data_IF_290624935375
#
_entry.id   IF_290624935375
#
_cell.length_a   1.000
_cell.length_b   1.000
_cell.length_c   1.000
_cell.angle_alpha   90.00
_cell.angle_beta   90.00
_cell.angle_gamma   90.00
#
_symmetry.space_group_name_H-M   'P 1'
#
loop_
_entity.id
_entity.type
_entity.pdbx_description
1 polymer ?
#
# COMPACT_ATOMS: atom_id res chain seq x y z
N UNK A 1 -7.55 -24.40 -10.56
CA UNK A 1 -8.37 -24.08 -9.53
C UNK A 1 -7.82 -22.54 -9.52
N UNK A 2 -9.14 -22.01 -10.13
CA UNK A 2 -8.97 -20.07 -9.50
C UNK A 2 -9.07 -20.32 -8.08
N UNK A 3 -8.28 -19.60 -7.56
CA UNK A 3 -8.23 -19.11 -6.12
C UNK A 3 -9.23 -17.93 -6.11
N UNK A 4 -9.94 -18.23 -5.17
CA UNK A 4 -10.81 -17.04 -5.08
C UNK A 4 -10.32 -15.67 -4.66
N UNK A 5 -10.35 -14.73 -5.43
CA UNK A 5 -9.89 -13.07 -4.72
C UNK A 5 -9.50 -12.64 -3.74
N UNK A 6 -9.14 -13.70 -2.28
CA UNK A 6 -8.98 -13.30 -1.35
C UNK A 6 -8.15 -14.40 -0.59
N UNK A 7 -6.91 -13.53 0.46
CA UNK A 7 -6.06 -14.55 0.78
C UNK A 7 -5.93 -14.06 2.51
N UNK A 8 -5.37 -14.48 2.72
CA UNK A 8 -5.12 -13.99 4.15
C UNK A 8 -3.08 -14.35 4.35
N UNK A 9 -2.97 -12.99 5.25
CA UNK A 9 -1.61 -12.63 5.01
C UNK A 9 -1.37 -12.82 6.48
N UNK A 10 0.01 -13.34 6.55
CA UNK A 10 0.12 -13.97 8.39
C UNK A 10 1.30 -12.75 8.90
N UNK A 11 1.10 -11.51 9.46
CA UNK A 11 2.13 -10.75 10.08
C UNK A 11 3.48 -11.57 10.79
N UNK A 12 4.56 -10.96 11.24
CA UNK A 12 5.44 -10.94 12.25
C UNK A 12 5.12 -11.60 13.63
N UNK A 13 4.00 -10.83 14.12
CA UNK A 13 3.98 -10.87 15.49
C UNK A 13 2.78 -11.87 15.84
N UNK A 14 2.43 -12.73 14.40
CA UNK A 14 1.45 -13.60 13.82
C UNK A 14 -0.07 -13.51 14.22
N UNK A 15 -0.55 -11.86 13.97
CA UNK A 15 -1.57 -11.55 13.37
C UNK A 15 -2.10 -12.33 11.57
N UNK A 16 -3.08 -12.23 11.77
CA UNK A 16 -4.05 -13.18 10.68
C UNK A 16 -4.84 -11.84 9.61
N UNK A 17 -3.89 -11.10 9.03
CA UNK A 17 -4.88 -10.31 7.92
C UNK A 17 -5.66 -10.52 6.59
N UNK A 18 -7.16 -10.95 6.64
CA UNK A 18 -7.61 -10.81 5.40
C UNK A 18 -7.87 -9.70 4.58
N UNK A 19 -7.63 -10.29 3.00
CA UNK A 19 -7.14 -9.17 2.04
C UNK A 19 -7.75 -9.71 0.31
N UNK A 20 -7.87 -8.82 -0.04
CA UNK A 20 -8.56 -9.43 -1.68
C UNK A 20 -7.06 -9.82 -2.20
N UNK A 21 -6.87 -10.30 -3.25
CA UNK A 21 -5.76 -10.76 -3.53
C UNK A 21 -5.66 -11.30 -5.50
N UNK A 22 -4.86 -10.87 -5.52
CA UNK A 22 -4.55 -10.90 -7.53
C UNK A 22 -4.15 -12.31 -7.70
N UNK A 23 -4.58 -12.36 -9.44
CA UNK A 23 -3.82 -13.83 -9.81
C UNK A 23 -2.11 -14.21 -9.70
N UNK A 24 -1.99 -14.83 -9.08
CA UNK A 24 -0.75 -15.58 -9.12
C UNK A 24 0.19 -15.62 -8.28
N UNK A 25 -1.07 -15.23 -6.44
CA UNK A 25 -0.48 -15.36 -5.14
C UNK A 25 -0.99 -16.36 -4.62
N UNK A 26 0.58 -17.75 -4.29
CA UNK A 26 0.36 -18.89 -4.06
C UNK A 26 0.46 -18.76 -2.34
N UNK A 27 -0.47 -19.79 -1.75
CA UNK A 27 0.52 -20.24 -0.08
C UNK A 27 1.48 -20.32 0.03
N UNK A 28 2.40 -19.62 0.56
CA UNK A 28 3.62 -19.65 1.29
C UNK A 28 4.73 -18.02 0.32
N UNK A 29 4.00 -18.38 -0.64
CA UNK A 29 4.40 -17.12 -0.81
C UNK A 29 5.04 -15.70 -0.09
N UNK A 30 6.17 -15.23 -0.37
CA UNK A 30 6.53 -13.72 0.66
C UNK A 30 5.63 -12.76 -0.27
N UNK A 31 5.05 -12.41 0.57
CA UNK A 31 3.57 -10.86 0.23
C UNK A 31 3.33 -9.71 0.98
N UNK A 32 3.31 -8.39 0.12
CA UNK A 32 3.02 -7.83 1.36
C UNK A 32 1.42 -7.07 1.24
N UNK A 33 1.21 -6.00 2.24
CA UNK A 33 -0.22 -5.69 2.23
C UNK A 33 -0.04 -4.15 1.77
N UNK A 34 -0.97 -3.81 0.72
CA UNK A 34 -1.36 -2.59 0.09
C UNK A 34 -2.80 -2.15 0.87
N UNK A 35 -2.69 -1.20 1.80
CA UNK A 35 -3.83 -0.52 2.71
C UNK A 35 -3.59 1.25 2.74
N UNK A 36 -4.75 1.72 1.69
CA UNK A 36 -4.85 3.47 1.63
C UNK A 36 -4.98 3.47 3.17
N UNK A 37 -3.97 4.37 3.57
CA UNK A 37 -4.13 5.05 4.71
C UNK A 37 -5.03 5.59 5.86
N UNK A 38 -6.29 6.21 5.09
CA UNK A 38 -7.48 6.40 5.13
C UNK A 38 -8.40 5.13 5.21
N UNK A 39 -8.07 4.75 4.96
CA UNK A 39 -9.38 3.59 5.14
C UNK A 39 -9.19 2.54 6.50
N UNK A 40 -7.69 2.55 7.09
CA UNK A 40 -7.58 2.22 8.34
C UNK A 40 -8.12 3.33 9.63
N UNK A 41 -8.75 2.89 10.58
CA UNK A 41 -8.96 4.15 11.72
C UNK A 41 -8.74 3.10 13.20
N UNK A 42 -8.56 4.39 13.91
CA UNK A 42 -8.43 4.02 15.37
C UNK A 42 -9.74 3.18 16.26
N UNK A 43 -9.85 1.82 16.28
CA UNK A 43 -11.33 1.91 17.30
C UNK A 43 -12.02 3.12 18.42
N UNK A 44 -13.30 2.92 18.63
CA UNK A 44 -13.15 3.53 19.59
C UNK A 44 -13.49 5.31 19.60
N UNK A 45 -12.58 5.37 18.56
CA UNK A 45 -11.91 7.43 18.36
C UNK A 45 -13.89 7.94 17.86
N UNK A 46 -14.27 6.97 16.91
CA UNK A 46 -15.84 7.45 16.33
C UNK A 46 -17.21 6.93 17.14
N UNK A 47 -16.53 6.05 18.14
CA UNK A 47 -17.98 5.13 18.57
C UNK A 47 -18.05 4.19 17.64
N UNK A 48 -17.08 3.83 16.69
CA UNK A 48 -17.16 2.90 15.58
C UNK A 48 -16.63 1.72 16.20
N UNK A 49 -16.99 0.26 16.52
CA UNK A 49 -16.53 -0.86 17.10
C UNK A 49 -16.16 -1.57 15.66
N UNK A 50 -15.22 -2.47 15.50
CA UNK A 50 -14.44 -3.11 15.07
C UNK A 50 -15.95 -4.44 14.42
N UNK A 51 -15.95 -4.81 13.35
CA UNK A 51 -16.82 -6.03 12.79
C UNK A 51 -16.42 -6.97 12.59
N UNK A 52 -16.88 -8.36 12.52
CA UNK A 52 -16.64 -9.95 11.71
C UNK A 52 -15.58 -9.89 10.74
N UNK A 53 -15.84 -8.08 9.95
CA UNK A 53 -15.45 -8.22 8.58
C UNK A 53 -14.16 -7.35 8.72
N UNK A 54 -13.74 -7.04 10.00
CA UNK A 54 -12.87 -6.17 9.89
C UNK A 54 -11.27 -7.01 10.22
N UNK A 55 -10.21 -6.24 9.75
CA UNK A 55 -9.25 -6.73 10.45
C UNK A 55 -8.51 -5.80 11.63
N UNK A 56 -8.11 -6.62 12.74
CA UNK A 56 -8.01 -5.83 14.09
C UNK A 56 -6.43 -6.23 14.31
N UNK A 57 -5.53 -5.23 13.94
CA UNK A 57 -4.14 -5.23 15.30
C UNK A 57 -3.65 -4.25 15.61
N UNK A 58 -2.87 -5.15 16.45
CA UNK A 58 -2.27 -4.40 17.83
C UNK A 58 -0.88 -3.48 16.98
N UNK A 59 -0.88 -2.21 17.33
CA UNK A 59 0.37 -1.56 16.82
C UNK A 59 0.92 -0.50 17.89
N UNK A 60 2.34 -0.25 17.81
CA UNK A 60 2.65 0.68 18.65
C UNK A 60 2.98 1.82 17.94
N UNK A 61 2.66 3.31 18.77
CA UNK A 61 2.78 4.45 18.13
C UNK A 61 3.89 4.61 18.14
N UNK A 62 4.73 5.29 17.43
CA UNK A 62 5.89 5.85 16.39
C UNK A 62 5.91 6.78 16.64
N UNK A 63 4.99 8.26 15.95
CA UNK A 63 5.07 9.56 15.54
C UNK A 63 3.73 9.66 15.20
N UNK A 64 3.44 11.01 15.28
CA UNK A 64 2.26 11.55 14.72
C UNK A 64 2.85 12.38 13.97
N UNK A 65 2.44 13.05 12.91
CA UNK A 65 2.74 14.23 12.07
C UNK A 65 1.34 15.06 11.54
N UNK A 66 1.21 16.32 12.30
CA UNK A 66 0.10 17.23 11.70
C UNK A 66 0.08 17.23 10.35
N UNK A 67 -0.46 17.40 9.32
CA UNK A 67 -0.81 17.98 7.97
C UNK A 67 -2.09 18.78 7.47
N UNK A 68 -2.16 19.65 8.56
CA UNK A 68 -3.38 20.49 8.10
C UNK A 68 -4.54 20.16 8.88
N UNK A 69 -5.40 19.66 7.81
CA UNK A 69 -6.68 18.31 8.17
C UNK A 69 -7.35 17.06 8.51
N UNK A 70 -5.71 16.79 9.03
CA UNK A 70 -5.25 14.99 9.33
C UNK A 70 -3.74 15.23 10.16
N UNK A 71 -3.75 14.37 11.01
CA UNK A 71 -2.69 13.70 11.48
C UNK A 71 -2.06 11.94 10.65
N UNK A 72 -1.41 12.09 10.19
CA UNK A 72 -0.65 11.16 9.77
C UNK A 72 0.01 10.25 11.35
N UNK A 73 -0.25 9.11 11.29
CA UNK A 73 0.17 8.40 12.78
C UNK A 73 0.84 7.25 11.70
N UNK A 74 2.36 7.05 12.40
CA UNK A 74 3.16 5.93 12.10
C UNK A 74 3.18 5.28 13.03
N UNK A 75 3.15 4.09 12.58
CA UNK A 75 2.73 2.65 13.61
C UNK A 75 3.60 1.53 13.24
N UNK A 76 4.29 0.69 14.44
CA UNK A 76 5.00 -0.35 14.02
C UNK A 76 3.90 -1.32 14.60
N UNK A 77 3.77 -2.58 13.79
CA UNK A 77 3.71 -4.22 13.74
C UNK A 77 4.48 -4.92 14.28
N UNK A 78 4.63 -5.51 15.46
CA UNK A 78 5.66 -5.92 15.94
C UNK A 78 6.87 -5.60 15.58
N UNK A 79 7.80 -6.68 15.16
CA UNK A 79 9.21 -5.76 14.70
C UNK A 79 9.90 -5.71 13.40
N UNK A 80 9.05 -5.91 12.24
CA UNK A 80 9.36 -6.01 10.85
C UNK A 80 8.26 -4.89 9.79
N UNK A 81 6.98 -4.93 10.51
CA UNK A 81 6.16 -4.54 9.83
C UNK A 81 5.27 -2.78 10.24
N UNK A 82 4.73 -1.78 9.15
CA UNK A 82 4.75 -0.50 9.72
C UNK A 82 3.45 -0.30 8.53
N UNK A 83 2.82 0.35 9.47
CA UNK A 83 1.52 0.84 8.36
C UNK A 83 1.34 2.52 9.41
N UNK A 84 1.02 3.39 8.06
CA UNK A 84 0.48 4.94 8.41
C UNK A 84 -1.17 4.88 8.18
N UNK A 85 -1.64 5.17 9.70
CA UNK A 85 -3.53 5.78 9.24
C UNK A 85 -3.00 7.27 9.55
N UNK A 86 -4.49 7.40 8.18
CA UNK A 86 -4.76 9.04 8.53
C UNK A 86 -5.99 9.05 9.59
N UNK A 87 -5.84 10.44 10.75
CA UNK A 87 -6.61 10.59 11.63
C UNK A 87 -7.09 11.77 11.09
N UNK A 88 -8.82 12.02 11.36
CA UNK A 88 -9.01 13.73 10.68
C UNK A 88 -8.69 14.61 11.75
N UNK A 89 -8.40 15.93 11.98
CA UNK A 89 -8.59 16.89 12.67
C UNK A 89 -8.94 17.46 12.87
N UNK A 90 -10.08 16.50 13.95
CA UNK A 90 -11.52 16.99 14.51
C UNK A 90 -11.15 17.20 15.89
N UNK A 91 -11.92 18.67 16.54
CA UNK A 91 -12.07 18.39 18.10
C UNK A 91 -13.06 17.55 18.77
N UNK A 92 -12.75 16.20 18.47
CA UNK A 92 -13.84 15.27 18.63
C UNK A 92 -12.74 14.10 19.13
N UNK A 93 -11.66 13.95 18.51
CA UNK A 93 -10.92 12.79 18.60
C UNK A 93 -9.55 12.54 19.59
N UNK A 94 -9.50 12.19 20.44
CA UNK A 94 -7.81 12.14 20.87
C UNK A 94 -7.13 11.74 20.40
N UNK A 95 -5.63 12.47 20.18
CA UNK A 95 -4.90 11.46 19.16
C UNK A 95 -4.10 10.58 20.13
N UNK A 96 -3.65 9.21 19.32
CA UNK A 96 -2.62 8.47 20.13
C UNK A 96 -1.17 9.25 20.45
N UNK A 97 -0.87 8.88 21.90
CA UNK A 97 0.21 9.27 22.29
C UNK A 97 1.14 8.54 21.71
N UNK A 98 2.60 8.89 21.19
CA UNK A 98 3.77 8.36 20.68
C UNK A 98 3.99 7.50 21.64
N UNK A 99 4.95 6.15 21.48
CA UNK A 99 5.06 5.03 22.69
C UNK A 99 4.17 4.45 23.17
N UNK A 100 2.65 5.07 22.95
CA UNK A 100 1.19 4.12 23.27
C UNK A 100 1.34 2.72 22.46
N UNK A 101 0.22 1.95 23.00
CA UNK A 101 -0.13 0.57 22.07
C UNK A 101 -1.46 1.01 21.72
N UNK A 102 -1.60 0.63 20.36
CA UNK A 102 -3.54 1.16 20.04
C UNK A 102 -3.38 -0.01 19.08
N UNK A 103 -4.82 -0.19 19.28
CA UNK A 103 -5.33 -0.83 18.03
C UNK A 103 -5.68 -0.67 17.01
N UNK A 104 -5.69 -1.23 15.85
CA UNK A 104 -5.99 -0.24 14.40
C UNK A 104 -6.85 -1.36 13.45
N UNK A 105 -7.70 -1.12 12.88
CA UNK A 105 -8.81 -1.33 12.50
C UNK A 105 -9.33 -1.00 11.00
N UNK A 106 -9.06 -2.05 10.04
CA UNK A 106 -9.68 -2.02 8.33
C UNK A 106 -10.91 -2.78 7.96
N UNK A 107 -11.39 -2.74 7.25
CA UNK A 107 -12.12 -3.93 6.47
C UNK A 107 -11.62 -4.46 6.10
N UNK A 108 -11.66 -5.78 6.05
CA UNK A 108 -10.71 -6.95 5.31
C UNK A 108 -10.99 -6.69 3.30
N UNK A 109 -12.09 -6.13 3.00
CA UNK A 109 -12.21 -5.39 1.74
C UNK A 109 -11.18 -4.21 1.04
N UNK A 110 -11.04 -3.57 1.95
CA UNK A 110 -9.95 -2.28 1.34
C UNK A 110 -8.97 -2.51 1.55
N UNK A 111 -8.34 -3.64 1.63
CA UNK A 111 -6.35 -3.91 1.24
C UNK A 111 -6.61 -4.70 -0.03
N UNK A 112 -5.30 -5.01 0.02
CA UNK A 112 -4.81 -6.08 -1.42
C UNK A 112 -3.55 -6.57 -0.50
N UNK A 113 -3.37 -7.80 -0.85
CA UNK A 113 -1.98 -8.90 -0.51
C UNK A 113 -1.98 -8.87 -1.88
N UNK A 114 -0.05 -8.54 -1.90
CA UNK A 114 0.24 -8.67 -2.87
C UNK A 114 1.44 -9.86 -3.43
N UNK A 115 1.98 -10.34 -4.37
CA UNK A 115 3.39 -10.77 -4.14
C UNK A 115 4.66 -10.08 -4.11
N UNK A 116 5.11 -10.15 -3.16
CA UNK A 116 6.36 -9.30 -2.81
C UNK A 116 7.68 -9.49 -4.03
N UNK A 117 7.53 -10.64 -4.63
CA UNK A 117 7.99 -10.85 -5.93
C UNK A 117 7.22 -10.66 -6.88
N UNK A 118 6.55 -10.19 -7.94
CA UNK A 118 6.32 -10.15 -8.75
C UNK A 118 6.98 -10.64 -9.87
N UNK A 119 7.08 -11.90 -10.43
CA UNK A 119 7.42 -12.28 -11.80
C UNK A 119 6.90 -11.24 -12.54
N UNK A 120 8.09 -10.16 -13.15
CA UNK A 120 7.65 -9.47 -14.02
C UNK A 120 7.68 -9.98 -15.21
N UNK A 121 5.90 -10.49 -15.58
CA UNK A 121 6.55 -10.63 -17.20
C UNK A 121 6.32 -9.59 -18.07
N UNK A 122 7.08 -8.83 -18.12
CA UNK A 122 7.20 -7.53 -19.11
C UNK A 122 7.27 -8.51 -20.59
N UNK A 123 5.97 -7.89 -21.44
CA UNK A 123 6.48 -8.36 -23.09
C UNK A 123 7.37 -7.51 -23.22
N UNK A 124 8.28 -8.54 -23.92
CA UNK A 124 9.58 -7.87 -24.58
C UNK A 124 9.52 -6.84 -25.32
N UNK A 125 9.50 -5.35 -25.52
CA UNK A 125 9.06 -4.48 -26.23
C UNK A 125 10.43 -4.30 -27.40
N UNK A 126 10.56 -5.18 -28.72
CA UNK A 126 11.34 -5.02 -29.40
C UNK A 126 11.52 -3.82 -29.99
N UNK A 127 12.50 -2.68 -29.85
CA UNK A 127 12.80 -1.51 -30.05
C UNK A 127 13.14 -2.00 -31.27
N UNK A 128 12.45 -1.54 -32.10
CA UNK A 128 12.78 -0.74 -33.40
C UNK A 128 13.76 0.24 -33.64
N UNK A 129 15.24 -0.26 -34.35
CA UNK A 129 15.93 0.94 -34.64
C UNK A 129 15.60 1.92 -35.51
N UNK A 130 15.73 3.08 -35.35
CA UNK A 130 14.83 4.40 -35.86
C UNK A 130 16.13 4.34 -37.33
N UNK A 131 15.63 4.84 -38.02
CA UNK A 131 16.25 4.73 -39.49
C UNK A 131 16.78 5.86 -39.37
N UNK A 132 18.04 5.98 -39.92
CA UNK A 132 19.74 6.99 -39.95
C UNK A 132 18.73 8.32 -41.10
N UNK A 133 19.35 9.35 -40.32
CA UNK A 133 18.62 10.17 -41.26
C UNK A 133 20.12 10.67 -42.47
N UNK A 134 19.02 10.19 -43.70
CA UNK A 134 19.63 10.79 -44.91
C UNK A 134 20.15 12.40 -45.05
N UNK A 135 21.30 12.27 -45.11
CA UNK A 135 21.87 13.81 -45.35
C UNK A 135 21.97 14.04 -46.62
N UNK A 136 20.73 15.08 -47.03
CA UNK A 136 21.05 15.80 -48.06
C UNK A 136 22.06 17.33 -48.43
N UNK A 137 22.43 16.75 -49.09
CA UNK A 137 23.46 18.08 -49.63
C UNK A 137 22.76 19.00 -50.80
N UNK A 138 23.22 20.21 -50.27
CA UNK A 138 22.82 21.37 -51.47
C UNK A 138 23.95 21.48 -52.26
N UNK A 139 23.59 21.38 -53.43
CA UNK A 139 24.78 21.98 -54.69
C UNK A 139 24.82 23.39 -54.86
N UNK A 140 25.77 24.40 -55.42
CA UNK A 140 26.23 25.10 -55.48
C UNK A 140 25.49 25.85 -56.40
N UNK A 141 24.22 26.78 -56.60
CA UNK A 141 24.09 27.44 -57.53
C UNK A 141 25.13 28.80 -57.62
N UNK A 142 25.80 29.19 -58.95
CA UNK A 142 26.30 30.31 -59.13
C UNK A 142 25.36 31.46 -59.49
N UNK A 143 26.44 32.68 -59.64
CA UNK A 143 26.45 33.78 -60.25
C UNK A 143 25.67 34.74 -60.58
N UNK A 144 25.20 35.63 -60.60
CA UNK A 144 25.59 37.07 -61.39
C UNK A 144 26.18 37.99 -60.47
#
# INVERSE_FOLDING_TARGET
MRTKGWATLALSNGSMIRGRCENGLHAGDEAMLALRPERAHIPGAEGTQPTEHDNVVRARVDELVYCGDHHRVHLTLGSRDSIVVKVPNTQRHALPTPGSEIDVAWRHDDCKILAMSARSSAPAIHVSTPPSPSIITTAPAGAN
#
